data_IF_265041847111
#
_entry.id   IF_265041847111
#
_cell.length_a   1.000
_cell.length_b   1.000
_cell.length_c   1.000
_cell.angle_alpha   90.00
_cell.angle_beta   90.00
_cell.angle_gamma   90.00
#
_symmetry.space_group_name_H-M   'P 1'
#
loop_
_entity.id
_entity.type
_entity.pdbx_description
1 polymer ?
#
# COMPACT_ATOMS: atom_id res chain seq x y z
N UNK A 1 -5.32 -1.92 -22.51
CA UNK A 1 -7.16 -2.67 -22.68
C UNK A 1 -7.35 -1.95 -21.63
N UNK A 2 -9.10 -1.54 -22.15
CA UNK A 2 -10.15 -1.04 -20.72
C UNK A 2 -11.30 -1.84 -21.08
N UNK A 3 -12.07 -2.31 -20.12
CA UNK A 3 -13.12 -2.56 -19.51
C UNK A 3 -14.09 -1.67 -18.41
N UNK A 4 -15.61 -1.42 -18.61
CA UNK A 4 -16.36 -0.78 -18.13
C UNK A 4 -17.33 -1.88 -17.44
N UNK A 5 -17.44 -2.11 -16.02
CA UNK A 5 -18.78 -2.86 -15.34
C UNK A 5 -19.26 -1.59 -14.57
N UNK A 6 -21.38 -1.54 -15.15
CA UNK A 6 -21.84 -0.87 -14.27
C UNK A 6 -23.02 -1.71 -13.25
N UNK A 7 -22.86 -1.84 -12.31
CA UNK A 7 -23.29 -2.93 -11.48
C UNK A 7 -24.75 -2.03 -10.68
N UNK A 8 -24.90 -0.77 -10.41
CA UNK A 8 -25.74 -0.26 -10.35
C UNK A 8 -25.68 1.12 -10.29
N UNK A 9 -26.79 1.77 -10.15
CA UNK A 9 -26.88 3.34 -10.34
C UNK A 9 -25.83 4.21 -9.93
N UNK A 10 -24.78 3.82 -8.70
CA UNK A 10 -24.25 4.18 -7.37
C UNK A 10 -23.06 2.96 -7.29
N UNK A 11 -22.74 2.44 -8.28
CA UNK A 11 -21.80 1.52 -8.54
C UNK A 11 -21.06 1.02 -9.61
N UNK A 12 -20.05 1.38 -10.16
CA UNK A 12 -18.98 1.20 -11.01
C UNK A 12 -17.47 0.87 -11.33
N UNK A 13 -17.27 -0.15 -11.85
CA UNK A 13 -15.68 0.00 -12.11
C UNK A 13 -14.58 -0.21 -13.22
N UNK A 14 -13.93 0.42 -12.99
CA UNK A 14 -12.83 0.06 -14.24
C UNK A 14 -12.00 -0.64 -14.31
N UNK A 15 -11.65 -1.31 -15.48
CA UNK A 15 -10.80 -2.36 -15.41
C UNK A 15 -9.64 -2.32 -16.19
N UNK A 16 -8.26 -1.66 -16.23
CA UNK A 16 -7.34 -1.12 -16.95
C UNK A 16 -6.01 -2.51 -16.84
N UNK A 17 -5.74 -2.89 -18.48
CA UNK A 17 -4.47 -3.38 -18.35
C UNK A 17 -3.46 -2.64 -19.70
N UNK A 18 -2.87 -2.17 -19.00
CA UNK A 18 -1.45 -1.17 -19.71
C UNK A 18 -0.49 -2.27 -20.05
N UNK A 19 -0.14 -1.09 -21.16
CA UNK A 19 1.11 -1.89 -21.83
C UNK A 19 2.00 -1.79 -20.80
N UNK A 20 2.63 -3.00 -21.26
CA UNK A 20 4.07 -3.57 -19.91
C UNK A 20 3.87 -3.17 -18.67
N UNK A 21 2.74 -3.19 -18.34
CA UNK A 21 2.69 -3.36 -16.87
C UNK A 21 2.19 -4.97 -15.98
N UNK A 22 2.69 -5.55 -15.12
CA UNK A 22 2.65 -6.71 -14.50
C UNK A 22 1.38 -6.96 -13.80
N UNK A 23 0.18 -6.03 -13.47
CA UNK A 23 -1.09 -5.47 -12.85
C UNK A 23 -1.92 -5.64 -13.35
N UNK A 24 -3.24 -5.39 -13.08
CA UNK A 24 -4.51 -5.28 -13.72
C UNK A 24 -4.41 -4.35 -12.66
N UNK A 25 -4.92 -3.17 -12.95
CA UNK A 25 -5.59 -1.77 -12.42
C UNK A 25 -6.89 -1.67 -12.69
N UNK A 26 -7.93 -1.59 -11.17
CA UNK A 26 -9.04 -1.63 -10.83
C UNK A 26 -9.53 -0.38 -10.86
N UNK A 27 -10.01 0.63 -10.83
CA UNK A 27 -10.23 2.05 -9.86
C UNK A 27 -12.07 1.55 -10.08
N UNK A 28 -12.72 2.20 -9.17
CA UNK A 28 -13.90 1.51 -8.73
C UNK A 28 -14.65 3.35 -8.31
N UNK A 29 -15.65 3.25 -8.42
CA UNK A 29 -16.60 4.40 -7.81
C UNK A 29 -18.03 3.84 -7.51
N UNK A 30 -18.21 4.11 -5.74
CA UNK A 30 -19.18 3.69 -4.80
C UNK A 30 -19.77 5.32 -4.34
N UNK A 31 -20.88 4.93 -4.64
CA UNK A 31 -21.85 6.04 -3.93
C UNK A 31 -22.89 6.91 -4.78
N UNK A 32 -23.48 7.72 -4.54
CA UNK A 32 -24.33 7.54 -3.24
C UNK A 32 -24.86 6.21 -2.91
N UNK A 33 -24.26 6.01 -1.66
CA UNK A 33 -24.94 4.64 -1.00
C UNK A 33 -26.33 5.11 -0.55
N UNK A 34 -27.47 4.28 -1.00
CA UNK A 34 -28.97 4.13 -0.79
C UNK A 34 -29.33 4.06 0.65
N UNK A 35 -30.23 4.95 1.29
CA UNK A 35 -30.64 4.46 2.69
C UNK A 35 -32.12 4.95 2.98
N UNK A 36 -32.93 4.91 1.76
CA UNK A 36 -34.22 5.22 1.72
C UNK A 36 -35.04 3.84 2.10
N UNK A 37 -34.32 2.93 1.90
CA UNK A 37 -35.13 1.59 2.97
C UNK A 37 -34.22 1.46 4.45
N UNK A 38 -34.09 2.85 5.01
CA UNK A 38 -33.01 2.32 6.25
C UNK A 38 -32.41 1.34 6.40
N UNK A 39 -31.12 0.90 6.06
CA UNK A 39 -30.59 0.05 5.94
C UNK A 39 -29.09 0.62 5.94
N UNK A 40 -28.63 0.72 6.99
CA UNK A 40 -26.87 1.01 7.06
C UNK A 40 -25.92 -0.33 5.91
N UNK A 41 -25.09 0.06 5.08
CA UNK A 41 -24.29 -0.83 3.71
C UNK A 41 -23.08 -0.58 3.91
N UNK A 42 -22.46 -1.57 4.20
CA UNK A 42 -20.98 -1.92 4.00
C UNK A 42 -20.55 -2.68 2.77
N UNK A 43 -20.43 -1.66 1.91
CA UNK A 43 -19.80 -2.15 0.39
C UNK A 43 -18.07 -2.93 0.01
N UNK A 44 -18.43 -4.40 -0.48
CA UNK A 44 -17.23 -4.52 -0.69
C UNK A 44 -16.80 -4.93 -2.22
N UNK A 45 -15.08 -4.70 -2.52
CA UNK A 45 -15.33 -6.02 -3.46
C UNK A 45 -14.35 -6.66 -3.45
N UNK A 46 -14.98 -8.20 -4.18
CA UNK A 46 -14.47 -9.27 -3.53
C UNK A 46 -14.11 -10.16 -5.04
N UNK A 47 -12.49 -10.53 -4.66
CA UNK A 47 -12.07 -11.50 -6.05
C UNK A 47 -11.85 -12.99 -5.52
N UNK A 48 -12.42 -13.42 -6.48
CA UNK A 48 -12.50 -14.88 -6.32
C UNK A 48 -11.75 -16.04 -7.13
N UNK A 49 -11.34 -16.79 -6.63
CA UNK A 49 -9.89 -17.74 -7.42
C UNK A 49 -10.41 -18.85 -7.31
N UNK A 50 -9.82 -20.20 -7.81
CA UNK A 50 -9.83 -21.54 -7.62
C UNK A 50 -8.34 -21.69 -6.93
N UNK A 51 -7.73 -20.51 -6.19
CA UNK A 51 -6.89 -20.53 -5.41
C UNK A 51 -6.56 -21.63 -3.93
N UNK A 52 -5.84 -23.02 -4.01
CA UNK A 52 -6.20 -23.34 -3.09
C UNK A 52 -5.90 -23.23 -1.53
N UNK A 53 -6.33 -22.53 -0.25
CA UNK A 53 -5.61 -21.56 0.32
C UNK A 53 -5.67 -22.39 1.97
N UNK A 54 -6.63 -23.01 1.96
CA UNK A 54 -6.96 -23.73 3.21
C UNK A 54 -6.99 -23.04 4.44
N UNK A 55 -7.60 -21.76 3.97
CA UNK A 55 -8.24 -20.99 5.13
C UNK A 55 -7.22 -19.86 5.49
N UNK A 56 -5.89 -20.01 4.58
CA UNK A 56 -4.80 -19.39 5.35
C UNK A 56 -4.81 -17.79 3.88
N UNK A 57 -4.60 -16.54 4.48
CA UNK A 57 -4.40 -15.39 3.91
C UNK A 57 -3.72 -14.58 5.10
N UNK A 58 -2.91 -13.41 3.95
CA UNK A 58 -1.52 -12.45 4.29
C UNK A 58 -1.67 -11.44 4.20
N UNK A 59 -1.63 -10.51 5.12
CA UNK A 59 -2.22 -9.17 5.29
C UNK A 59 -1.23 -8.26 6.00
N UNK A 60 -0.23 -7.02 5.11
CA UNK A 60 0.46 -6.05 5.77
C UNK A 60 0.61 -5.67 7.05
N UNK A 61 1.64 -5.44 7.68
CA UNK A 61 1.54 -4.83 9.11
C UNK A 61 1.97 -2.75 8.30
N UNK A 62 1.42 -2.33 8.43
CA UNK A 62 1.82 -1.05 7.92
C UNK A 62 2.35 -0.47 6.85
N UNK A 63 1.68 -1.17 5.74
CA UNK A 63 2.79 -1.60 4.36
C UNK A 63 4.40 -2.27 4.45
N UNK A 64 4.78 -3.08 5.74
CA UNK A 64 5.72 -3.82 5.72
C UNK A 64 5.77 -5.25 6.25
N UNK A 65 5.99 -5.59 6.56
CA UNK A 65 5.63 -6.89 7.55
C UNK A 65 4.80 -7.65 6.75
N UNK A 66 4.65 -9.03 6.30
CA UNK A 66 3.50 -9.96 6.00
C UNK A 66 3.06 -10.70 6.97
N UNK A 67 1.89 -10.67 7.51
CA UNK A 67 1.43 -11.40 8.75
C UNK A 67 0.32 -12.37 8.50
N UNK A 68 0.82 -13.63 8.09
CA UNK A 68 -0.20 -15.01 8.53
C UNK A 68 -1.71 -15.01 9.03
N UNK A 69 -2.83 -14.96 8.58
CA UNK A 69 -3.72 -14.69 8.89
C UNK A 69 -4.15 -16.73 8.48
N UNK A 70 -4.89 -16.51 9.67
CA UNK A 70 -5.66 -17.98 9.41
C UNK A 70 -7.24 -17.55 9.66
N UNK A 71 -8.53 -18.05 8.69
CA UNK A 71 -10.28 -17.95 9.50
C UNK A 71 -10.23 -18.35 10.22
N UNK A 72 -10.87 -17.83 11.40
CA UNK A 72 -11.50 -18.64 12.70
C UNK A 72 -9.97 -19.24 13.73
N UNK A 73 -9.38 -18.54 13.45
CA UNK A 73 -8.09 -18.72 14.29
C UNK A 73 -7.29 -17.68 15.12
N UNK A 74 -7.12 -18.14 16.07
CA UNK A 74 -6.12 -17.22 16.76
C UNK A 74 -5.01 -18.33 17.74
N UNK A 75 -3.84 -17.73 17.23
CA UNK A 75 -2.61 -18.49 18.02
C UNK A 75 -2.48 -18.41 19.54
N UNK A 76 -2.70 -17.53 20.15
CA UNK A 76 -2.66 -16.97 21.51
C UNK A 76 -3.64 -17.27 22.43
N UNK A 77 -4.66 -17.88 22.18
CA UNK A 77 -6.00 -18.08 23.03
C UNK A 77 -6.82 -19.30 22.31
N UNK A 78 -7.43 -20.24 22.73
CA UNK A 78 -8.35 -20.70 21.85
C UNK A 78 -9.63 -20.06 21.35
N UNK A 79 -10.45 -19.70 20.08
CA UNK A 79 -11.21 -19.12 19.95
C UNK A 79 -12.50 -19.15 19.35
N UNK A 80 -13.58 -18.77 20.13
CA UNK A 80 -14.99 -18.97 19.85
C UNK A 80 -14.98 -18.32 18.94
N UNK A 81 -15.67 -18.41 17.72
CA UNK A 81 -16.30 -18.08 16.53
C UNK A 81 -17.66 -17.22 16.98
N UNK A 82 -17.93 -16.20 17.35
CA UNK A 82 -19.23 -15.50 17.57
C UNK A 82 -19.67 -14.50 16.26
N UNK A 83 -18.78 -13.86 15.64
CA UNK A 83 -18.70 -13.13 14.78
C UNK A 83 -17.80 -13.77 13.19
N UNK A 84 -18.61 -14.54 12.60
CA UNK A 84 -17.84 -15.32 12.02
C UNK A 84 -17.77 -14.50 10.63
N UNK A 85 -17.58 -13.49 10.55
CA UNK A 85 -17.14 -12.41 9.32
C UNK A 85 -16.49 -11.38 9.87
N UNK A 86 -17.02 -10.17 11.06
CA UNK A 86 -16.18 -8.93 11.26
C UNK A 86 -14.96 -9.45 12.63
N UNK A 87 -15.17 -11.20 12.89
CA UNK A 87 -14.07 -11.74 13.64
C UNK A 87 -13.02 -12.01 12.68
N UNK A 88 -13.04 -11.78 11.23
CA UNK A 88 -12.06 -11.90 10.51
C UNK A 88 -11.54 -11.41 9.68
N UNK A 89 -11.96 -9.93 9.97
CA UNK A 89 -11.42 -8.80 9.13
C UNK A 89 -10.24 -7.78 10.14
N UNK A 90 -8.84 -7.49 9.05
CA UNK A 90 -8.05 -7.36 9.07
C UNK A 90 -7.70 -6.16 8.77
N UNK A 91 -6.96 -4.74 9.14
CA UNK A 91 -6.46 -4.19 8.46
C UNK A 91 -5.67 -4.13 7.70
N UNK A 92 -5.84 -3.78 6.26
CA UNK A 92 -4.96 -3.77 4.74
C UNK A 92 -4.48 -2.40 4.49
N UNK A 93 -3.42 -1.72 4.91
CA UNK A 93 -2.73 -0.60 4.61
C UNK A 93 -2.65 -0.15 3.24
N UNK A 94 -1.74 -1.71 3.22
CA UNK A 94 -1.29 -1.20 1.63
C UNK A 94 -1.41 -2.50 0.48
N UNK A 95 -1.37 -4.10 0.94
CA UNK A 95 -1.57 -4.84 0.22
C UNK A 95 -1.92 -6.26 1.24
N UNK A 96 -2.26 -7.15 0.63
CA UNK A 96 -3.28 -8.58 1.15
C UNK A 96 -3.50 -10.08 -0.20
N UNK A 97 -2.65 -10.89 0.27
CA UNK A 97 -2.84 -11.84 -0.96
C UNK A 97 -3.51 -13.45 -0.10
N UNK A 98 -4.03 -14.09 -0.95
CA UNK A 98 -3.74 -15.69 -0.95
C UNK A 98 -3.05 -16.37 -1.89
N UNK A 99 -2.43 -17.68 -1.83
CA UNK A 99 -1.54 -18.21 -2.15
C UNK A 99 -1.83 -19.94 -2.23
N UNK A 100 -1.67 -20.57 -3.35
CA UNK A 100 -1.64 -21.80 -3.43
C UNK A 100 -0.05 -22.56 -3.59
N UNK A 101 0.41 -23.69 -3.93
CA UNK A 101 1.74 -23.83 -4.42
C UNK A 101 1.91 -23.42 -5.61
N UNK A 102 1.42 -22.89 -6.32
CA UNK A 102 1.32 -22.33 -7.68
C UNK A 102 1.50 -20.90 -8.57
N UNK A 103 0.37 -20.13 -7.64
CA UNK A 103 -0.34 -19.28 -7.52
C UNK A 103 -0.65 -18.09 -6.74
N UNK A 104 0.07 -17.01 -6.70
CA UNK A 104 -0.12 -15.94 -5.51
C UNK A 104 -0.86 -15.10 -6.35
N UNK A 105 -2.53 -14.63 -5.71
CA UNK A 105 -3.01 -13.45 -5.83
C UNK A 105 -2.75 -12.66 -5.21
N UNK A 106 -2.27 -11.54 -5.45
CA UNK A 106 -2.09 -10.19 -4.83
C UNK A 106 -3.05 -8.42 -4.81
N UNK A 107 -3.35 -8.21 -3.89
CA UNK A 107 -4.05 -7.17 -4.51
C UNK A 107 -3.25 -6.10 -3.23
N UNK A 108 -3.32 -5.05 -4.13
CA UNK A 108 -2.55 -3.75 -3.57
C UNK A 108 -3.89 -2.65 -3.49
N UNK A 109 -3.73 -2.12 -2.23
CA UNK A 109 -4.87 -0.83 -2.20
C UNK A 109 -3.99 0.33 -2.59
N UNK A 110 -4.40 1.51 -2.73
CA UNK A 110 -4.55 2.77 -2.81
C UNK A 110 -4.52 3.40 -1.43
N UNK A 111 -5.67 3.28 -0.54
CA UNK A 111 -5.69 3.61 0.62
C UNK A 111 -5.68 2.20 1.81
N UNK A 112 -6.44 3.02 3.02
CA UNK A 112 -5.79 1.62 4.36
C UNK A 112 -7.86 1.29 4.17
N UNK A 113 -7.63 -0.62 3.87
CA UNK A 113 -9.05 -0.89 3.95
C UNK A 113 -9.49 -1.63 4.87
N UNK A 114 -10.10 -2.09 5.04
CA UNK A 114 -10.28 -3.42 5.90
C UNK A 114 -10.92 -4.82 5.09
N UNK A 115 -10.05 -5.53 5.21
CA UNK A 115 -9.85 -7.31 4.38
C UNK A 115 -10.23 -8.48 5.04
N UNK A 116 -10.77 -9.42 3.91
CA UNK A 116 -10.63 -10.70 4.59
C UNK A 116 -10.90 -11.15 3.56
N UNK A 117 -10.27 -13.27 3.84
CA UNK A 117 -10.27 -14.74 3.17
C UNK A 117 -11.44 -15.30 3.60
N UNK A 118 -12.94 -14.97 3.76
CA UNK A 118 -13.93 -15.51 4.32
C UNK A 118 -14.48 -16.85 3.22
N UNK A 119 -13.73 -17.18 2.32
CA UNK A 119 -14.06 -18.70 1.67
C UNK A 119 -12.58 -19.05 1.35
N UNK A 120 -12.14 -19.97 1.01
CA UNK A 120 -10.88 -20.40 0.58
C UNK A 120 -11.41 -20.00 -1.47
N UNK A 121 -9.46 -19.49 -1.63
CA UNK A 121 -9.73 -18.80 -3.13
C UNK A 121 -10.36 -17.62 -3.15
N UNK A 122 -11.28 -16.78 -2.28
CA UNK A 122 -11.38 -15.31 -2.16
C UNK A 122 -10.46 -14.98 -1.26
N UNK A 123 -10.64 -13.31 -1.68
CA UNK A 123 -10.32 -12.18 -1.23
C UNK A 123 -10.93 -11.13 -1.04
N UNK A 124 -11.82 -10.53 -0.21
CA UNK A 124 -12.48 -9.31 0.10
C UNK A 124 -11.96 -8.28 0.61
N UNK A 125 -12.34 -6.49 0.29
CA UNK A 125 -12.14 -5.53 0.36
C UNK A 125 -13.21 -4.84 0.53
N UNK A 126 -13.34 -3.95 2.23
CA UNK A 126 -14.24 -2.91 2.17
C UNK A 126 -14.36 -1.55 1.51
N UNK A 127 -14.52 -1.44 0.83
CA UNK A 127 -14.27 -0.20 -0.19
C UNK A 127 -14.77 0.99 0.42
N UNK A 128 -16.39 1.02 0.65
CA UNK A 128 -17.09 1.80 1.51
C UNK A 128 -18.11 1.19 2.52
N UNK A 129 -18.75 2.25 3.00
CA UNK A 129 -19.15 2.22 4.45
C UNK A 129 -20.99 2.97 4.94
N UNK A 130 -21.78 2.87 4.99
CA UNK A 130 -22.96 4.36 5.20
C UNK A 130 -23.69 3.15 6.31
N UNK A 131 -23.28 3.78 7.67
CA UNK A 131 -24.73 3.26 9.13
C UNK A 131 -25.13 4.57 9.52
N UNK A 132 -26.49 3.91 9.66
CA UNK A 132 -27.27 4.58 10.43
C UNK A 132 -27.28 4.76 11.90
N UNK A 133 -26.81 4.71 12.24
CA UNK A 133 -26.48 4.07 13.98
C UNK A 133 -25.19 4.43 14.71
N UNK A 134 -25.12 4.90 15.50
CA UNK A 134 -24.12 4.99 16.10
C UNK A 134 -23.49 3.91 17.12
N UNK A 135 -22.09 3.61 16.86
CA UNK A 135 -21.61 2.12 18.05
C UNK A 135 -21.90 2.24 19.24
N UNK A 136 -21.86 3.41 19.71
CA UNK A 136 -22.22 3.54 21.21
C UNK A 136 -20.38 3.61 21.91
N UNK A 137 -19.81 3.74 20.80
CA UNK A 137 -17.93 3.43 21.33
C UNK A 137 -17.47 5.55 21.55
N UNK A 138 -18.29 6.34 21.53
CA UNK A 138 -18.11 7.84 21.81
C UNK A 138 -17.96 9.31 21.40
N UNK A 139 -17.91 8.32 20.38
CA UNK A 139 -18.59 9.72 19.00
C UNK A 139 -19.75 10.76 19.24
N UNK A 140 -21.05 9.48 19.21
CA UNK A 140 -22.30 9.86 18.96
C UNK A 140 -22.87 10.26 17.78
N UNK A 141 -22.54 9.79 16.71
CA UNK A 141 -22.72 10.33 15.39
C UNK A 141 -22.78 8.99 14.15
N UNK A 142 -23.71 8.45 14.13
CA UNK A 142 -23.73 7.57 13.06
C UNK A 142 -22.72 7.97 11.86
N UNK A 143 -21.94 6.42 10.67
CA UNK A 143 -20.89 6.99 10.01
C UNK A 143 -21.75 7.13 8.62
N UNK A 144 -22.34 8.44 8.46
CA UNK A 144 -23.29 8.78 7.59
C UNK A 144 -22.94 10.23 6.78
N UNK A 145 -21.83 9.98 6.33
CA UNK A 145 -20.93 10.92 5.50
C UNK A 145 -21.64 11.24 4.23
N UNK A 146 -22.32 12.77 4.07
CA UNK A 146 -22.73 13.51 2.87
C UNK A 146 -21.58 14.61 2.10
N UNK A 147 -21.99 14.82 1.14
CA UNK A 147 -21.66 16.02 0.22
C UNK A 147 -22.90 16.39 -0.71
N UNK A 148 -23.03 17.54 -0.15
CA UNK A 148 -23.75 18.66 -1.12
C UNK A 148 -25.46 18.06 -1.01
N UNK A 149 -25.50 17.35 0.30
CA UNK A 149 -26.78 17.18 0.25
C UNK A 149 -27.40 15.41 0.23
N UNK A 150 -26.22 14.63 -0.49
CA UNK A 150 -26.15 13.49 -0.56
C UNK A 150 -25.15 12.86 -0.15
N UNK A 151 -25.20 11.00 -0.17
CA UNK A 151 -24.06 10.44 0.62
C UNK A 151 -22.54 10.57 -0.33
N UNK A 152 -21.80 10.45 0.72
CA UNK A 152 -20.60 10.63 -0.18
C UNK A 152 -20.44 9.94 -1.22
N UNK A 153 -19.78 10.60 -2.17
CA UNK A 153 -19.37 9.08 -3.28
C UNK A 153 -17.38 9.03 -3.08
N UNK A 154 -17.91 8.16 -3.37
CA UNK A 154 -15.74 7.66 -2.98
C UNK A 154 -15.37 6.90 -4.71
N UNK A 155 -13.80 7.26 -4.68
CA UNK A 155 -13.39 6.58 -6.26
C UNK A 155 -12.01 6.13 -5.24
N UNK A 156 -11.60 5.15 -5.89
CA UNK A 156 -10.10 4.21 -4.94
C UNK A 156 -10.07 3.25 -6.26
N UNK A 157 -8.37 2.33 -5.90
CA UNK A 157 -7.79 1.67 -7.00
C UNK A 157 -7.54 0.70 -6.03
N UNK A 158 -7.79 -0.51 -7.05
CA UNK A 158 -6.96 -1.76 -6.19
C UNK A 158 -6.02 -1.97 -7.94
N UNK A 159 -4.71 -3.01 -7.19
CA UNK A 159 -3.40 -3.42 -8.28
C UNK A 159 -3.93 -4.85 -8.13
N UNK A 160 -4.32 -5.72 -8.94
CA UNK A 160 -4.35 -7.43 -9.02
C UNK A 160 -2.73 -7.91 -9.48
N UNK A 161 -2.35 -8.32 -9.06
CA UNK A 161 -1.03 -8.87 -9.40
C UNK A 161 -1.43 -10.55 -9.18
N UNK A 162 -0.90 -11.45 -10.28
CA UNK A 162 -1.35 -12.95 -9.89
C UNK A 162 0.08 -13.67 -10.17
N UNK A 163 1.05 -14.17 -9.87
CA UNK A 163 2.13 -14.26 -9.77
C UNK A 163 2.62 -15.97 -9.49
N UNK A 164 3.73 -16.61 -9.27
CA UNK A 164 4.16 -17.58 -9.04
C UNK A 164 4.65 -16.83 -7.34
N UNK A 165 4.26 -17.80 -6.39
CA UNK A 165 5.09 -17.57 -4.87
C UNK A 165 6.47 -16.86 -4.96
N UNK A 166 6.41 -17.88 -5.22
CA UNK A 166 8.62 -17.46 -5.82
C UNK A 166 8.55 -16.06 -6.40
N UNK A 167 8.12 -15.83 -7.35
CA UNK A 167 8.30 -14.45 -7.51
C UNK A 167 7.48 -13.41 -7.16
N UNK A 168 6.35 -13.68 -6.64
CA UNK A 168 5.47 -12.64 -6.11
C UNK A 168 5.80 -11.13 -5.52
N UNK A 169 6.28 -11.52 -4.58
CA UNK A 169 7.27 -10.48 -3.66
C UNK A 169 8.11 -9.34 -4.76
N UNK A 170 8.92 -9.58 -5.75
CA UNK A 170 9.55 -8.97 -6.85
C UNK A 170 8.68 -8.05 -7.04
N UNK A 171 7.72 -7.98 -7.81
CA UNK A 171 6.53 -6.91 -8.43
C UNK A 171 5.19 -6.65 -7.08
N UNK A 172 5.27 -7.35 -6.21
CA UNK A 172 4.12 -6.54 -5.20
C UNK A 172 4.86 -5.40 -4.06
N UNK A 173 5.96 -5.51 -4.07
CA UNK A 173 7.12 -4.90 -3.31
C UNK A 173 7.28 -3.48 -4.27
N UNK A 174 7.84 -3.52 -5.04
CA UNK A 174 7.86 -2.17 -5.64
C UNK A 174 6.66 -1.55 -6.46
N UNK A 175 5.26 -2.18 -7.24
CA UNK A 175 4.20 -1.64 -7.73
C UNK A 175 3.43 -1.12 -6.10
N UNK A 176 3.46 -1.33 -5.34
CA UNK A 176 3.17 -1.06 -3.79
C UNK A 176 3.58 0.30 -3.28
N UNK A 177 5.18 0.80 -3.85
CA UNK A 177 5.39 1.82 -3.71
C UNK A 177 5.14 2.50 -4.54
N UNK A 178 5.23 2.56 -5.84
CA UNK A 178 4.99 3.51 -7.09
C UNK A 178 3.16 3.47 -6.89
N UNK A 179 2.62 2.53 -6.28
CA UNK A 179 0.87 3.19 -6.21
C UNK A 179 0.99 4.32 -4.78
N UNK A 180 1.57 4.35 -3.93
CA UNK A 180 1.65 4.90 -3.01
C UNK A 180 2.01 6.04 -2.84
N UNK A 181 3.50 6.48 -3.74
CA UNK A 181 4.80 7.13 -4.17
C UNK A 181 3.77 8.05 -5.78
N UNK A 182 2.88 7.92 -6.29
CA UNK A 182 2.45 7.76 -7.42
C UNK A 182 3.19 9.42 -8.05
N UNK A 183 3.32 9.43 -9.32
CA UNK A 183 3.99 11.00 -10.06
C UNK A 183 3.34 11.88 -9.55
N UNK A 184 3.35 12.95 -9.00
CA UNK A 184 3.25 14.05 -9.00
C UNK A 184 3.35 14.90 -10.34
N UNK A 185 2.16 15.39 -11.01
CA UNK A 185 2.26 16.02 -12.21
C UNK A 185 2.06 17.42 -11.89
N UNK A 186 2.40 18.37 -12.56
CA UNK A 186 2.35 19.80 -12.68
C UNK A 186 2.75 20.31 -13.93
N UNK A 187 1.60 21.24 -14.16
CA UNK A 187 1.06 21.85 -15.21
C UNK A 187 1.43 23.21 -15.36
N UNK A 188 2.19 23.87 -16.38
CA UNK A 188 2.05 25.65 -16.60
C UNK A 188 2.19 25.71 -17.95
N UNK A 189 1.76 26.95 -18.48
CA UNK A 189 1.31 27.48 -19.51
C UNK A 189 2.52 28.03 -19.78
N UNK A 190 3.25 27.69 -21.27
CA UNK A 190 4.28 28.76 -21.38
C UNK A 190 4.42 29.80 -22.05
N UNK A 191 5.31 30.91 -21.95
CA UNK A 191 5.20 32.37 -22.86
C UNK A 191 5.87 32.60 -23.71
N UNK A 192 7.09 31.62 -23.83
CA UNK A 192 7.95 30.83 -24.74
C UNK A 192 7.49 29.84 -25.45
N UNK A 193 8.46 29.48 -26.47
CA UNK A 193 8.59 28.16 -27.37
C UNK A 193 8.75 27.33 -26.37
N UNK A 194 8.56 25.89 -26.98
CA UNK A 194 9.01 24.78 -26.26
C UNK A 194 10.94 24.86 -26.43
N UNK A 195 11.61 25.33 -27.55
CA UNK A 195 12.94 25.54 -27.88
C UNK A 195 13.35 26.65 -26.65
N UNK A 196 12.63 27.63 -26.95
CA UNK A 196 13.53 28.07 -25.97
C UNK A 196 13.09 28.42 -23.93
N UNK A 197 12.29 27.35 -24.03
CA UNK A 197 12.11 27.03 -22.40
C UNK A 197 13.42 25.79 -22.28
N UNK A 198 12.99 24.96 -23.47
CA UNK A 198 14.50 24.05 -22.98
C UNK A 198 15.83 24.60 -23.05
N UNK A 199 16.10 25.57 -23.50
CA UNK A 199 17.73 26.22 -23.28
C UNK A 199 17.49 27.16 -22.27
N UNK A 200 16.45 27.74 -22.00
CA UNK A 200 16.44 28.34 -20.32
C UNK A 200 16.58 27.96 -18.81
N UNK A 201 15.92 26.55 -19.43
CA UNK A 201 15.18 25.79 -18.09
C UNK A 201 16.17 24.09 -17.71
N UNK A 202 16.21 24.17 -16.73
CA UNK A 202 16.69 22.50 -16.50
C UNK A 202 15.03 22.02 -16.60
N UNK A 203 14.97 21.06 -17.24
CA UNK A 203 13.93 19.83 -17.34
C UNK A 203 13.97 18.83 -16.69
N UNK A 204 15.42 18.43 -16.21
CA UNK A 204 15.20 17.31 -14.73
C UNK A 204 16.02 17.49 -13.93
N UNK A 205 16.21 16.84 -12.69
CA UNK A 205 16.83 17.33 -11.98
C UNK A 205 16.58 15.75 -11.03
N UNK A 206 17.91 15.11 -10.83
CA UNK A 206 17.34 13.81 -9.48
C UNK A 206 18.81 14.59 -8.46
N UNK A 207 17.83 14.01 -7.11
CA UNK A 207 19.16 13.68 -5.77
C UNK A 207 19.99 12.53 -6.17
N UNK A 208 19.75 11.78 -6.88
CA UNK A 208 20.13 10.17 -7.45
C UNK A 208 21.56 10.54 -8.04
N UNK A 209 22.28 10.04 -8.32
CA UNK A 209 23.41 10.19 -9.76
C UNK A 209 22.79 8.36 -10.26
N UNK A 210 22.41 7.27 -10.09
CA UNK A 210 21.92 6.25 -10.27
C UNK A 210 20.48 5.89 -9.54
N UNK A 211 19.94 4.71 -10.47
CA UNK A 211 18.96 4.16 -9.55
C UNK A 211 19.72 3.18 -8.07
N UNK A 212 19.07 3.42 -7.07
CA UNK A 212 19.33 2.57 -5.45
C UNK A 212 18.75 0.95 -5.94
N UNK A 213 19.87 0.50 -5.33
CA UNK A 213 19.36 -1.53 -5.68
C UNK A 213 18.39 -1.54 -5.85
N UNK A 214 17.32 -2.62 -5.89
CA UNK A 214 16.17 -3.36 -6.38
C UNK A 214 15.46 -3.37 -5.17
N UNK A 215 16.05 -3.67 -4.10
CA UNK A 215 16.15 -4.02 -2.48
C UNK A 215 15.91 -2.97 -1.14
N UNK A 216 16.45 -1.58 -2.09
CA UNK A 216 16.94 -0.49 -1.29
C UNK A 216 15.57 0.42 -1.53
N UNK A 217 14.94 0.80 -0.64
CA UNK A 217 13.85 2.08 -0.70
C UNK A 217 14.57 3.76 -0.28
N UNK A 218 14.67 4.53 -1.17
CA UNK A 218 14.82 5.95 -0.29
C UNK A 218 13.45 6.05 0.54
N UNK A 219 13.37 6.49 1.94
CA UNK A 219 12.59 6.63 2.50
C UNK A 219 12.01 8.01 2.76
N UNK A 220 13.06 8.55 3.30
CA UNK A 220 13.35 10.09 3.60
C UNK A 220 14.43 10.41 3.20
N UNK A 221 14.51 12.11 2.64
CA UNK A 221 15.43 12.91 1.95
C UNK A 221 15.32 14.42 2.76
N UNK A 222 15.72 14.67 3.36
CA UNK A 222 14.76 15.75 4.49
C UNK A 222 16.23 16.96 4.13
N UNK A 223 16.07 18.06 3.88
CA UNK A 223 17.41 19.38 3.94
C UNK A 223 17.14 19.86 5.24
N UNK A 224 17.94 19.23 6.18
CA UNK A 224 17.30 20.30 7.58
C UNK A 224 18.08 21.45 7.64
N UNK A 225 19.42 21.51 7.70
CA UNK A 225 19.88 22.70 7.12
C UNK A 225 20.56 23.14 5.81
N UNK A 226 20.89 24.21 5.21
CA UNK A 226 21.53 24.82 3.93
C UNK A 226 22.88 23.30 3.72
N UNK A 227 23.29 22.98 4.78
CA UNK A 227 24.56 21.55 4.58
C UNK A 227 24.43 20.52 4.99
N UNK A 228 22.83 20.61 6.14
CA UNK A 228 22.49 18.88 7.07
C UNK A 228 21.19 18.12 6.60
N UNK A 229 21.40 17.01 5.70
CA UNK A 229 20.66 16.26 5.64
C UNK A 229 20.03 14.85 6.31
N UNK A 230 18.96 14.42 6.65
CA UNK A 230 18.06 13.92 7.21
C UNK A 230 18.24 12.37 6.08
N UNK A 231 18.35 11.44 6.21
CA UNK A 231 18.59 10.16 5.12
C UNK A 231 17.92 8.95 6.20
N UNK A 232 16.87 8.48 5.53
CA UNK A 232 16.50 7.11 5.67
C UNK A 232 16.30 6.12 4.82
N UNK A 233 17.02 5.55 4.38
CA UNK A 233 17.16 4.16 3.16
C UNK A 233 16.19 3.21 4.50
N UNK A 234 15.82 2.09 3.37
CA UNK A 234 15.20 0.83 4.17
C UNK A 234 15.54 -0.43 3.14
N UNK A 235 15.77 -1.19 3.69
CA UNK A 235 15.13 -3.17 2.64
C UNK A 235 13.98 -3.38 2.96
N UNK A 236 13.45 -3.30 2.07
CA UNK A 236 11.77 -3.54 1.95
C UNK A 236 11.02 -4.75 1.84
N UNK A 237 11.98 -5.68 1.53
CA UNK A 237 11.92 -7.13 1.14
C UNK A 237 12.30 -7.97 2.38
N UNK A 238 11.47 -9.08 3.39
CA UNK A 238 11.24 -9.76 4.35
C UNK A 238 12.60 -10.55 3.90
N UNK A 239 12.87 -11.13 5.13
CA UNK A 239 13.64 -12.78 5.50
C UNK A 239 13.16 -13.42 4.33
N UNK A 240 13.76 -14.52 3.67
CA UNK A 240 13.25 -15.47 2.79
C UNK A 240 12.04 -15.05 1.54
N UNK A 241 11.79 -14.05 1.52
CA UNK A 241 10.50 -13.86 0.37
C UNK A 241 10.80 -13.88 -0.54
N UNK A 242 12.11 -13.09 -1.25
CA UNK A 242 12.64 -13.48 -2.72
C UNK A 242 14.25 -14.09 -2.75
N UNK A 243 14.88 -15.18 -3.54
CA UNK A 243 16.15 -15.50 -3.58
C UNK A 243 17.34 -14.75 -3.65
N UNK A 244 16.79 -13.55 -4.42
CA UNK A 244 17.75 -12.33 -4.55
C UNK A 244 17.77 -11.16 -4.24
N UNK A 245 16.74 -10.76 -3.76
CA UNK A 245 16.66 -9.40 -3.05
C UNK A 245 16.49 -9.66 -1.48
N UNK A 246 15.91 -10.83 -0.51
CA UNK A 246 15.72 -10.63 0.24
C UNK A 246 17.04 -10.61 1.22
N UNK A 247 18.60 -10.64 0.20
CA UNK A 247 19.44 -10.64 0.82
C UNK A 247 20.80 -9.23 1.10
N UNK A 248 21.29 -9.31 1.98
CA UNK A 248 21.98 -8.50 2.52
C UNK A 248 22.44 -7.47 1.37
N UNK A 249 22.45 -5.91 1.11
CA UNK A 249 23.15 -5.25 0.04
C UNK A 249 24.09 -4.16 0.77
N UNK A 250 24.68 -3.55 0.30
CA UNK A 250 25.48 -2.45 0.36
C UNK A 250 24.92 -1.06 -0.47
N UNK A 251 25.38 -0.07 0.21
CA UNK A 251 24.43 1.24 -0.45
C UNK A 251 25.82 2.45 0.08
N UNK A 252 26.67 2.59 -1.51
CA UNK A 252 27.74 4.00 -1.12
C UNK A 252 26.67 5.09 -1.35
N UNK A 253 26.43 6.34 0.21
CA UNK A 253 25.71 6.48 -0.01
C UNK A 253 26.28 8.14 -0.81
N UNK A 254 28.29 8.51 -1.08
CA UNK A 254 28.40 9.66 -1.60
C UNK A 254 28.27 9.11 -3.10
N UNK A 255 27.86 7.69 -3.79
CA UNK A 255 27.94 7.84 -4.93
C UNK A 255 27.04 7.99 -5.08
N UNK A 256 25.54 7.39 -4.66
CA UNK A 256 24.29 8.31 -5.35
C UNK A 256 24.12 9.21 -4.84
N UNK A 257 24.54 10.33 -3.71
CA UNK A 257 24.15 11.66 -3.33
C UNK A 257 25.50 12.44 -4.27
N UNK A 258 25.98 12.12 -4.97
CA UNK A 258 26.82 12.95 -5.41
C UNK A 258 26.43 14.28 -5.94
N UNK A 259 25.68 14.46 -7.11
CA UNK A 259 24.76 15.68 -7.17
C UNK A 259 24.56 16.12 -6.02
N UNK A 260 24.43 16.18 -5.14
CA UNK A 260 23.75 17.07 -3.56
C UNK A 260 25.14 17.37 -3.30
N UNK A 261 26.56 17.00 -3.61
CA UNK A 261 27.93 17.48 -3.32
C UNK A 261 28.59 16.23 -2.41
N UNK A 262 29.62 16.86 -1.59
CA UNK A 262 30.58 16.07 -0.93
C UNK A 262 29.94 15.93 0.04
N UNK A 263 29.90 14.31 0.90
CA UNK A 263 29.44 13.93 2.01
C UNK A 263 30.84 14.39 3.33
N UNK A 264 30.88 15.36 4.26
CA UNK A 264 32.05 15.17 4.98
C UNK A 264 32.05 14.41 6.09
N UNK A 265 30.83 14.44 7.01
CA UNK A 265 30.56 13.53 7.96
C UNK A 265 28.96 12.63 8.00
N UNK A 266 29.11 11.80 8.32
CA UNK A 266 28.26 10.85 8.65
C UNK A 266 28.11 10.43 9.71
N UNK A 267 26.58 10.18 10.37
CA UNK A 267 26.33 9.88 12.24
C UNK A 267 24.80 9.31 11.72
N UNK A 268 25.00 7.93 11.93
CA UNK A 268 24.00 7.14 12.07
C UNK A 268 23.07 7.35 13.21
N UNK A 269 21.86 7.26 13.35
CA UNK A 269 20.83 7.74 14.27
C UNK A 269 19.72 6.64 14.39
N UNK A 270 19.04 6.41 15.42
CA UNK A 270 17.89 6.05 15.92
C UNK A 270 16.63 6.72 14.64
N UNK A 271 15.79 5.92 14.34
CA UNK A 271 14.92 5.82 13.78
C UNK A 271 14.13 7.65 13.58
N UNK A 272 13.84 8.42 14.69
CA UNK A 272 13.48 9.22 15.41
C UNK A 272 14.43 10.70 15.32
N UNK A 273 15.62 10.65 14.59
CA UNK A 273 16.58 10.90 14.64
C UNK A 273 17.16 12.36 15.39
N UNK A 274 16.98 11.23 17.16
CA UNK A 274 16.77 11.76 18.14
C UNK A 274 17.97 11.48 19.07
N UNK A 275 19.02 10.55 18.68
CA UNK A 275 20.16 9.74 19.59
C UNK A 275 20.96 9.10 18.42
N UNK A 276 22.34 9.15 18.51
CA UNK A 276 23.38 8.21 18.08
C UNK A 276 22.98 7.22 18.36
N UNK A 277 23.27 6.14 16.61
CA UNK A 277 23.08 4.90 17.07
C UNK A 277 23.70 3.72 18.15
N UNK A 278 24.93 4.40 18.28
CA UNK A 278 25.95 3.70 19.27
C UNK A 278 25.71 3.83 20.63
N UNK A 279 24.92 5.29 20.94
CA UNK A 279 24.80 5.47 22.48
C UNK A 279 23.20 5.09 22.91
N UNK A 280 22.56 4.02 22.11
CA UNK A 280 21.19 3.06 22.64
C UNK A 280 21.49 2.06 23.07
N UNK A 281 21.02 2.37 24.35
CA UNK A 281 20.96 1.11 25.21
C UNK A 281 19.59 0.39 25.41
N UNK A 282 19.81 -0.93 24.96
CA UNK A 282 18.39 -2.11 24.92
C UNK A 282 18.68 -2.66 26.34
N UNK A 283 17.71 -2.70 27.09
CA UNK A 283 17.48 -3.82 28.56
C UNK A 283 17.31 -5.40 27.59
N UNK A 284 18.04 -6.07 28.17
CA UNK A 284 17.86 -7.28 29.10
C UNK A 284 16.95 -8.30 28.86
N UNK A 285 15.97 -8.93 28.52
CA UNK A 285 15.01 -9.35 29.31
C UNK A 285 15.53 -10.50 29.32
N UNK A 286 14.34 -11.59 30.06
CA UNK A 286 14.64 -13.33 30.08
C UNK A 286 13.68 -13.43 29.52
N UNK A 287 13.28 -14.02 27.88
CA UNK A 287 12.33 -14.32 27.26
C UNK A 287 11.93 -15.87 27.44
#
# INVERSE_FOLDING_TARGET
QRASIVYNEWASQEIRLYDGANNVEMEWIVGPIPIDDNLGKEIIMRYDTDIQTNGLFYTDANGREMIERKRDYRPSWNYTVYESVSGNYYPIPSRVWIKDNQRQMTILTDRSEGGSSMHDGSVELMIHRRTLYDDSQGVGEPMNETAYGKGLVICGKHFLIIEPPENSALYHRRTAQQLYMSPISTYALPTVSYTDYSNNFRQTWSALTEEMPYNVHLLTLNQLTVKVFLIRIEHYFELHEDDTFSKPVQVDLQFFFDSLGKIMDLTELTLSANLPLNDMNRLIWRT
#
